data_IF_443764966822
#
_entry.id   IF_443764966822
#
_cell.length_a   1.000
_cell.length_b   1.000
_cell.length_c   1.000
_cell.angle_alpha   90.00
_cell.angle_beta   90.00
_cell.angle_gamma   90.00
#
_symmetry.space_group_name_H-M   'P 1'
#
loop_
_entity.id
_entity.type
_entity.pdbx_description
1 polymer ?
#
# COMPACT_ATOMS: atom_id res chain seq x y z
N UNK A 1 -15.42 -9.68 10.81
CA UNK A 1 -14.91 -8.35 10.04
C UNK A 1 -13.68 -8.03 11.03
N UNK A 2 -13.03 -8.78 11.30
CA UNK A 2 -11.82 -8.56 12.64
C UNK A 2 -10.56 -7.54 11.97
N UNK A 3 -10.19 -7.76 10.69
CA UNK A 3 -8.97 -7.38 9.69
C UNK A 3 -8.80 -5.32 10.30
N UNK A 4 -7.98 -5.04 10.83
CA UNK A 4 -7.54 -3.97 10.91
C UNK A 4 -6.78 -3.37 9.50
N UNK A 5 -7.47 -2.46 8.52
CA UNK A 5 -6.60 -2.29 7.61
C UNK A 5 -6.20 -0.55 7.52
N UNK A 6 -4.74 -0.11 7.03
CA UNK A 6 -4.41 0.88 6.64
C UNK A 6 -4.50 1.37 5.42
N UNK A 7 -5.07 2.71 5.24
CA UNK A 7 -5.33 2.53 3.49
C UNK A 7 -5.09 4.17 3.20
N UNK A 8 -4.53 5.20 2.18
CA UNK A 8 -4.58 5.99 1.76
C UNK A 8 -5.72 7.08 1.99
N UNK A 9 -5.67 8.58 1.82
CA UNK A 9 -6.32 9.33 1.64
C UNK A 9 -7.22 9.31 0.68
N UNK A 10 -7.07 8.39 -0.15
CA UNK A 10 -7.62 8.21 -1.52
C UNK A 10 -9.12 7.21 -1.42
N UNK A 11 -8.64 6.52 -0.29
CA UNK A 11 -9.79 5.31 0.44
C UNK A 11 -10.83 5.95 1.03
N UNK A 12 -11.16 7.17 1.12
CA UNK A 12 -12.19 7.48 2.00
C UNK A 12 -13.36 7.14 2.25
N UNK A 13 -13.56 6.64 0.99
CA UNK A 13 -15.31 5.91 0.80
C UNK A 13 -15.60 4.30 1.47
N UNK A 14 -14.27 3.92 2.01
CA UNK A 14 -13.88 2.28 2.74
C UNK A 14 -14.78 2.58 3.85
N UNK A 15 -14.59 3.46 3.97
CA UNK A 15 -15.36 3.72 5.51
C UNK A 15 -16.88 3.05 6.08
N UNK A 16 -17.40 3.19 4.49
CA UNK A 16 -18.78 2.78 4.54
C UNK A 16 -19.51 1.09 4.44
N UNK A 17 -18.29 0.18 4.05
CA UNK A 17 -18.08 -1.01 3.93
C UNK A 17 -17.43 -1.06 4.78
N UNK A 18 -16.35 -0.78 5.19
CA UNK A 18 -15.44 -1.83 6.30
C UNK A 18 -15.07 -0.66 7.80
N UNK A 19 -15.45 -0.94 8.86
CA UNK A 19 -15.46 -0.33 9.99
C UNK A 19 -13.99 0.12 10.49
N UNK A 20 -13.09 -1.06 10.60
CA UNK A 20 -12.00 -0.98 10.91
C UNK A 20 -11.01 -0.61 10.08
N UNK A 21 -10.76 0.52 9.70
CA UNK A 21 -10.21 1.07 8.62
C UNK A 21 -9.57 2.18 9.26
N UNK A 22 -8.11 2.33 9.11
CA UNK A 22 -7.33 3.40 9.37
C UNK A 22 -7.13 4.18 8.51
N UNK A 23 -7.61 5.54 8.00
CA UNK A 23 -6.88 6.76 7.44
C UNK A 23 -6.32 7.76 7.51
N UNK A 24 -4.84 8.09 7.49
CA UNK A 24 -4.32 9.43 7.67
C UNK A 24 -5.00 10.44 7.71
N UNK A 25 -5.22 11.44 9.34
CA UNK A 25 -5.73 12.66 8.97
C UNK A 25 -5.17 13.65 7.80
N UNK A 26 -6.21 14.77 7.57
CA UNK A 26 -5.87 15.20 6.43
C UNK A 26 -5.83 16.67 7.47
N UNK A 27 -4.87 17.70 7.37
CA UNK A 27 -4.53 18.47 7.94
C UNK A 27 -5.47 19.67 6.25
N UNK A 28 -6.14 20.77 6.81
CA UNK A 28 -7.06 21.65 6.46
C UNK A 28 -6.46 23.31 7.03
N UNK A 29 -7.26 24.32 6.60
CA UNK A 29 -7.04 25.52 6.93
C UNK A 29 -7.46 25.79 8.36
N UNK A 30 -8.63 25.19 8.23
CA UNK A 30 -9.60 25.27 9.60
C UNK A 30 -9.54 24.41 11.03
N UNK A 31 -8.75 23.19 10.31
CA UNK A 31 -9.06 22.05 10.83
C UNK A 31 -7.03 21.71 11.02
N UNK A 32 -6.18 22.29 11.51
CA UNK A 32 -4.79 21.94 11.75
C UNK A 32 -4.77 20.23 12.71
N UNK A 33 -3.84 19.22 12.05
CA UNK A 33 -3.30 18.28 12.52
C UNK A 33 -3.36 18.40 14.78
N UNK A 34 -3.98 17.49 15.28
CA UNK A 34 -3.15 17.10 16.48
C UNK A 34 -1.95 16.54 16.84
N UNK A 35 -1.26 16.73 17.73
CA UNK A 35 0.00 15.69 17.96
C UNK A 35 -0.17 14.19 18.27
N UNK A 36 -1.37 13.67 18.62
CA UNK A 36 -1.12 12.61 18.19
C UNK A 36 -2.02 12.12 17.03
N UNK A 37 -2.87 12.66 15.96
CA UNK A 37 -2.78 12.98 14.63
C UNK A 37 -1.62 12.57 13.91
N UNK A 38 -0.43 13.73 14.29
CA UNK A 38 1.19 13.63 13.57
C UNK A 38 1.49 12.36 13.91
N UNK A 39 1.42 12.32 15.18
CA UNK A 39 2.42 10.50 15.83
C UNK A 39 1.92 9.59 15.15
N UNK A 40 0.37 9.32 14.52
CA UNK A 40 -0.12 8.70 13.99
C UNK A 40 0.15 8.34 12.55
N UNK A 41 -0.05 8.93 11.97
CA UNK A 41 0.37 9.32 10.48
C UNK A 41 1.92 9.21 10.47
N UNK A 42 2.98 9.68 11.23
CA UNK A 42 4.26 9.29 11.10
C UNK A 42 4.44 7.61 11.47
N UNK A 43 3.69 6.60 12.18
CA UNK A 43 3.99 5.52 11.79
C UNK A 43 2.99 4.85 11.06
N UNK A 44 2.30 5.26 10.35
CA UNK A 44 1.97 5.13 8.65
C UNK A 44 2.86 5.03 7.90
N UNK A 45 3.38 6.20 8.12
CA UNK A 45 3.99 6.85 6.65
C UNK A 45 5.23 5.84 6.73
N UNK A 46 5.82 5.68 8.06
CA UNK A 46 7.05 4.39 8.21
C UNK A 46 6.41 2.60 7.62
N UNK A 47 5.17 2.64 7.90
CA UNK A 47 4.86 1.61 7.09
C UNK A 47 4.57 1.74 5.87
N UNK A 48 4.35 2.87 4.79
CA UNK A 48 4.29 3.01 3.66
C UNK A 48 5.51 2.76 3.03
N UNK A 49 6.58 3.21 3.86
CA UNK A 49 8.02 3.36 3.01
C UNK A 49 8.51 2.66 2.69
N UNK A 50 8.30 0.97 3.65
CA UNK A 50 8.66 -0.56 3.25
C UNK A 50 7.71 -0.87 1.74
N UNK A 51 6.42 -0.89 2.13
CA UNK A 51 5.78 -0.64 0.52
C UNK A 51 6.04 0.08 -0.51
N UNK A 52 5.98 1.05 -0.07
CA UNK A 52 6.81 2.28 -1.53
C UNK A 52 8.14 1.85 -2.14
N UNK A 53 9.48 1.33 -0.98
CA UNK A 53 10.27 0.97 -1.65
C UNK A 53 9.97 -0.48 -2.33
N UNK A 54 9.26 -1.68 -1.79
CA UNK A 54 8.70 -2.98 -2.62
C UNK A 54 8.03 -2.35 -3.88
N UNK A 55 7.19 -1.94 -4.26
CA UNK A 55 6.68 -1.21 -5.13
C UNK A 55 7.58 -0.97 -6.11
N UNK A 56 8.65 0.29 -5.56
CA UNK A 56 9.74 0.53 -6.24
C UNK A 56 10.78 -1.01 -7.21
N UNK A 57 11.18 -1.11 -6.55
CA UNK A 57 11.64 -2.39 -6.86
C UNK A 57 10.78 -3.13 -8.06
N UNK A 58 9.65 -4.23 -7.54
CA UNK A 58 8.20 -4.45 -8.62
C UNK A 58 8.50 -4.10 -9.81
N UNK A 59 7.92 -2.14 -9.46
CA UNK A 59 8.07 -1.72 -11.01
C UNK A 59 9.09 -2.01 -12.04
N UNK A 60 10.58 -2.39 -11.40
CA UNK A 60 11.51 -2.55 -12.29
C UNK A 60 11.32 -3.61 -13.14
N UNK A 61 10.81 -4.69 -12.60
CA UNK A 61 9.78 -5.89 -13.47
C UNK A 61 9.23 -5.15 -14.91
N UNK A 62 8.49 -4.27 -15.05
CA UNK A 62 7.36 -4.07 -15.81
C UNK A 62 6.57 -4.58 -16.33
N UNK A 63 6.02 -5.70 -15.17
CA UNK A 63 4.93 -6.91 -15.41
C UNK A 63 3.32 -5.93 -15.75
N UNK A 64 3.61 -4.93 -15.11
CA UNK A 64 2.12 -4.27 -15.34
C UNK A 64 2.31 -3.08 -16.99
N UNK A 65 3.73 -2.71 -16.95
CA UNK A 65 3.89 -1.81 -17.52
C UNK A 65 3.86 -2.00 -19.33
N UNK A 66 3.97 -3.11 -19.42
CA UNK A 66 4.46 -3.98 -20.69
C UNK A 66 3.54 -4.88 -20.84
N UNK A 67 3.01 -5.01 -22.76
CA UNK A 67 2.83 -6.43 -23.27
C UNK A 67 3.30 -7.57 -22.59
N UNK A 68 2.80 -8.53 -21.86
CA UNK A 68 3.37 -10.10 -21.59
C UNK A 68 3.27 -10.83 -22.55
N UNK A 69 4.79 -11.25 -23.07
CA UNK A 69 4.37 -11.88 -24.49
C UNK A 69 4.74 -13.09 -24.41
N UNK A 70 4.75 -14.46 -23.24
CA UNK A 70 4.87 -15.38 -22.62
C UNK A 70 3.55 -15.64 -22.36
N UNK A 71 3.57 -17.31 -22.57
CA UNK A 71 2.05 -17.91 -22.45
C UNK A 71 1.29 -18.06 -20.49
N UNK A 72 0.14 -17.13 -20.98
CA UNK A 72 -0.66 -16.56 -19.80
C UNK A 72 -1.22 -17.68 -18.49
N UNK A 73 -1.20 -18.95 -19.11
CA UNK A 73 -2.14 -19.83 -17.98
C UNK A 73 -0.72 -19.55 -16.78
N UNK A 74 0.64 -18.74 -16.63
CA UNK A 74 1.55 -18.79 -15.56
C UNK A 74 1.99 -17.93 -15.41
N UNK A 75 1.13 -16.65 -15.57
CA UNK A 75 1.14 -15.17 -15.72
C UNK A 75 1.55 -14.76 -14.06
N UNK A 76 0.09 -14.94 -13.32
CA UNK A 76 -0.02 -15.01 -11.92
C UNK A 76 0.93 -15.27 -10.95
N UNK A 77 1.19 -16.77 -11.48
CA UNK A 77 2.32 -17.39 -9.99
C UNK A 77 3.51 -16.52 -10.66
N UNK A 78 4.22 -16.59 -11.92
CA UNK A 78 5.54 -15.76 -11.79
C UNK A 78 5.15 -14.40 -11.29
N UNK A 79 4.41 -13.76 -11.77
CA UNK A 79 4.03 -12.02 -10.84
C UNK A 79 4.05 -12.93 -8.91
N UNK A 80 3.87 -13.75 -8.61
CA UNK A 80 3.31 -13.91 -7.01
C UNK A 80 5.20 -14.35 -6.98
N UNK A 81 5.83 -15.54 -7.53
CA UNK A 81 6.74 -15.96 -7.48
C UNK A 81 7.76 -14.18 -7.33
N UNK A 82 7.86 -13.31 -8.28
CA UNK A 82 8.59 -12.10 -8.46
C UNK A 82 8.10 -11.47 -6.77
N UNK A 83 6.97 -10.87 -6.32
CA UNK A 83 6.19 -10.52 -5.09
C UNK A 83 7.38 -11.32 -4.26
N UNK A 84 6.94 -12.70 -4.15
CA UNK A 84 7.84 -13.63 -3.11
C UNK A 84 9.16 -13.22 -2.40
N UNK A 85 10.00 -12.89 -3.86
CA UNK A 85 11.14 -12.66 -3.97
C UNK A 85 11.63 -11.63 -3.21
N UNK A 86 10.80 -10.48 -3.73
CA UNK A 86 11.34 -8.64 -3.62
C UNK A 86 11.01 -8.79 -1.92
N UNK A 87 9.70 -9.46 -1.63
CA UNK A 87 9.60 -9.05 0.01
C UNK A 87 10.34 -10.07 1.03
N UNK A 88 11.14 -11.20 0.43
CA UNK A 88 11.59 -11.80 1.27
C UNK A 88 13.55 -11.29 1.62
N UNK A 89 13.45 -10.27 0.10
CA UNK A 89 14.99 -9.57 -0.09
C UNK A 89 14.66 -7.92 1.15
N UNK A 90 13.46 -7.98 1.23
CA UNK A 90 13.51 -6.40 1.89
C UNK A 90 12.72 -6.32 3.19
N UNK A 91 11.48 -7.66 3.79
CA UNK A 91 11.63 -7.96 5.03
C UNK A 91 12.65 -8.57 5.67
#
# INVERSE_FOLDING_TARGET
QNTLVFVDLGYLGILKFHENTFIPAKRSKHHPLTQEDKQLNRKIAKMRIEVEHFNAKFKTFQIMAQPYRNRRKRFELRAELICGIINHEMM
#
